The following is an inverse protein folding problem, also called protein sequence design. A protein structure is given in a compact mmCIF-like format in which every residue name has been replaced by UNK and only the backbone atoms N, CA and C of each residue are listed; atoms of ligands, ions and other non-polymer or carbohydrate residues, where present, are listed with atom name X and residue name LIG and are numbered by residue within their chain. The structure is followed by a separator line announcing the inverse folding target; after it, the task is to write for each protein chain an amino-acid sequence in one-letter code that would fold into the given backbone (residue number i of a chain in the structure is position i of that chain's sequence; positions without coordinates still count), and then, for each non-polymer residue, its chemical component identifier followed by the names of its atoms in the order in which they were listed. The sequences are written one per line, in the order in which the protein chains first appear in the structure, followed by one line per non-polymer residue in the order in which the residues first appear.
data_IF_592684386730
#
_entry.id   IF_592684386730
#
_cell.length_a   1.000
_cell.length_b   1.000
_cell.length_c   1.000
_cell.angle_alpha   90.00
_cell.angle_beta   90.00
_cell.angle_gamma   90.00
#
_symmetry.space_group_name_H-M   'P 1'
#
loop_
_entity.id
_entity.type
_entity.pdbx_description
1 polymer ?
#
# COMPACT_ATOMS: atom_id res chain seq x y z
N UNK A 1 7.75 9.72 4.14
CA UNK A 1 6.46 9.29 4.06
C UNK A 1 4.78 10.15 3.88
N UNK A 2 5.48 10.75 3.02
CA UNK A 2 4.41 12.46 2.49
C UNK A 2 3.83 11.72 1.17
N UNK A 3 4.69 10.32 0.42
CA UNK A 3 3.53 9.77 -0.75
C UNK A 3 2.62 9.32 -0.80
N UNK A 4 2.37 8.35 -0.04
CA UNK A 4 1.38 6.95 -0.03
C UNK A 4 0.23 7.61 -0.08
N UNK A 5 -0.78 8.83 0.43
CA UNK A 5 -1.79 8.92 0.34
C UNK A 5 -2.66 9.02 -0.87
N UNK A 6 -1.88 9.83 -1.77
CA UNK A 6 -2.19 9.52 -3.54
C UNK A 6 -2.36 7.97 -3.85
N UNK A 7 -1.25 7.06 -3.56
CA UNK A 7 -0.92 5.86 -3.72
C UNK A 7 -2.09 4.88 -3.44
N UNK A 8 -2.39 5.22 -2.03
CA UNK A 8 -3.86 4.48 -1.26
C UNK A 8 -5.19 4.69 -1.76
N UNK A 9 -4.96 5.82 -2.21
CA UNK A 9 -6.32 6.50 -3.37
C UNK A 9 -6.83 6.09 -4.64
N UNK A 10 -5.48 6.21 -5.31
CA UNK A 10 -5.22 5.32 -6.42
C UNK A 10 -5.81 3.75 -6.56
N UNK A 11 -5.04 3.57 -5.54
CA UNK A 11 -5.15 1.67 -5.30
C UNK A 11 -7.13 1.18 -4.59
N UNK A 12 -7.12 2.40 -4.18
CA UNK A 12 -8.51 1.99 -3.72
C UNK A 12 -9.80 2.24 -4.69
N UNK A 13 -9.55 3.37 -5.87
CA UNK A 13 -10.51 3.86 -6.88
C UNK A 13 -9.86 2.41 -7.62
N UNK A 14 -9.09 1.56 -8.08
CA UNK A 14 -8.91 0.88 -9.22
C UNK A 14 -9.84 -0.68 -8.11
N UNK A 15 -9.99 -0.86 -6.93
CA UNK A 15 -10.58 -2.02 -5.74
C UNK A 15 -12.28 -1.58 -6.33
N UNK A 16 -12.39 -0.34 -6.55
CA UNK A 16 -14.14 -0.06 -6.31
C UNK A 16 -14.34 -0.44 -7.75
N UNK A 17 -13.36 -0.11 -8.90
CA UNK A 17 -13.83 -0.45 -10.28
C UNK A 17 -14.17 -2.10 -10.56
N UNK A 18 -12.86 -2.34 -9.72
CA UNK A 18 -12.79 -4.19 -9.82
C UNK A 18 -14.10 -4.62 -8.94
N UNK A 19 -14.58 -4.53 -8.01
CA UNK A 19 -15.60 -4.80 -6.80
C UNK A 19 -14.84 -5.84 -5.97
N UNK A 20 -13.29 -5.51 -5.88
CA UNK A 20 -12.99 -6.05 -4.80
C UNK A 20 -12.85 -5.71 -3.28
N UNK A 21 -12.68 -6.67 -2.66
CA UNK A 21 -12.91 -6.16 -0.94
C UNK A 21 -11.09 -6.17 -0.56
N UNK A 22 -10.26 -7.08 -1.13
CA UNK A 22 -8.61 -6.90 -0.98
C UNK A 22 -8.25 -6.03 -2.10
N UNK A 23 -6.89 -5.24 -1.30
CA UNK A 23 -6.04 -5.03 -2.39
C UNK A 23 -4.91 -4.75 -1.63
N UNK A 24 -3.69 -4.46 -2.39
CA UNK A 24 -2.02 -4.99 -2.43
C UNK A 24 -1.54 -3.54 -2.88
N UNK A 25 -1.14 -3.06 -2.14
CA UNK A 25 0.13 -1.45 -2.13
C UNK A 25 1.71 -2.19 -1.95
N UNK A 26 2.41 -2.09 -3.02
CA UNK A 26 3.59 -2.26 -2.95
C UNK A 26 4.76 -1.19 -3.47
N UNK A 27 5.80 -0.82 -1.71
CA UNK A 27 6.98 0.37 -2.05
C UNK A 27 7.64 -0.02 -2.67
N UNK A 28 8.55 0.26 -3.59
CA UNK A 28 9.65 0.03 -3.23
C UNK A 28 10.46 1.18 -2.54
N UNK A 29 11.17 1.47 -1.82
CA UNK A 29 12.05 2.27 -0.84
C UNK A 29 13.74 2.27 -1.36
N UNK A 30 13.98 2.91 -2.43
CA UNK A 30 15.61 3.07 -3.45
C UNK A 30 16.62 3.88 -2.52
N UNK A 31 16.51 4.19 -1.01
CA UNK A 31 16.94 4.71 -0.48
C UNK A 31 18.01 3.66 -0.04
N UNK A 32 19.74 4.43 0.54
CA UNK A 32 20.62 3.32 0.83
C UNK A 32 20.52 3.01 2.42
N UNK A 33 19.55 2.26 2.45
CA UNK A 33 19.53 1.15 3.83
C UNK A 33 19.28 0.06 3.93
N UNK A 34 19.63 -0.93 4.92
CA UNK A 34 19.99 -2.27 5.14
C UNK A 34 18.30 -2.73 5.06
N UNK A 35 18.14 -4.07 4.27
CA UNK A 35 17.66 -4.67 3.26
C UNK A 35 16.15 -4.90 4.36
N UNK A 36 16.41 -5.08 5.81
CA UNK A 36 15.64 -5.75 6.86
C UNK A 36 14.91 -4.09 7.13
N UNK A 37 15.32 -3.12 6.90
CA UNK A 37 14.37 -1.63 7.24
C UNK A 37 13.75 -1.58 6.38
N UNK A 38 13.62 -1.77 5.16
CA UNK A 38 12.41 -1.95 3.88
C UNK A 38 11.73 -2.10 4.10
N UNK A 39 11.99 -4.00 4.50
CA UNK A 39 11.19 -4.92 4.52
C UNK A 39 9.60 -4.86 5.81
N UNK A 40 8.80 -4.28 5.47
CA UNK A 40 7.10 -4.09 6.03
C UNK A 40 5.90 -4.93 6.09
N UNK A 41 5.16 -4.81 6.17
CA UNK A 41 3.73 -5.07 6.11
C UNK A 41 2.70 -4.43 6.94
N UNK A 42 2.17 -3.46 6.32
CA UNK A 42 1.12 -3.37 7.18
C UNK A 42 -0.36 -3.09 6.39
N UNK A 43 -1.12 -3.64 7.53
CA UNK A 43 -2.51 -3.79 6.82
C UNK A 43 -3.62 -2.53 7.67
N UNK A 44 -4.92 -2.40 6.51
CA UNK A 44 -5.45 -1.37 7.33
C UNK A 44 -6.96 -1.51 6.66
N UNK A 45 -8.15 -0.46 6.88
CA UNK A 45 -9.31 -0.64 6.46
C UNK A 45 -9.60 0.78 5.45
N UNK A 46 -9.42 0.89 4.70
CA UNK A 46 -9.82 2.19 3.79
C UNK A 46 -11.29 2.43 2.70
N UNK A 47 -11.89 3.23 3.60
CA UNK A 47 -13.30 2.95 3.08
C UNK A 47 -14.53 1.28 2.97
N UNK A 48 -14.29 1.13 4.04
CA UNK A 48 -14.57 -0.53 4.11
C UNK A 48 -13.99 -1.59 3.12
N UNK A 49 -13.00 -1.33 3.09
CA UNK A 49 -11.81 -1.91 2.24
C UNK A 49 -10.54 -2.40 2.65
N UNK A 50 -10.30 -3.86 2.34
CA UNK A 50 -9.26 -4.15 3.70
C UNK A 50 -8.19 -3.81 2.38
N UNK A 51 -6.97 -2.96 2.56
CA UNK A 51 -5.87 -2.66 2.10
C UNK A 51 -4.29 -2.95 2.55
N UNK A 52 -3.41 -3.62 1.95
CA UNK A 52 -2.15 -4.52 2.57
C UNK A 52 -1.07 -3.24 2.06
N UNK A 53 -0.16 -2.88 2.88
CA UNK A 53 0.94 -2.29 2.35
C UNK A 53 2.29 -2.74 2.56
N UNK A 54 2.92 -3.40 1.99
CA UNK A 54 4.42 -3.79 1.68
C UNK A 54 5.38 -2.86 1.03
N UNK A 55 6.58 -2.86 2.16
CA UNK A 55 7.80 -2.44 1.68
C UNK A 55 8.86 -3.38 1.13
N UNK A 56 9.65 -2.95 0.40
CA UNK A 56 10.75 -3.59 -0.38
C UNK A 56 11.65 -2.61 -0.51
#
# INVERSE_FOLDING_TARGET
MKGNIKALKQTWEYMDKCGTKEGHLVIFDRTEKPWEEKIFRKAGSFKCSELIVWGM
#
